data_IF_598862293573
#
_entry.id   IF_598862293573
#
_cell.length_a   1.000
_cell.length_b   1.000
_cell.length_c   1.000
_cell.angle_alpha   90.00
_cell.angle_beta   90.00
_cell.angle_gamma   90.00
#
_symmetry.space_group_name_H-M   'P 1'
#
loop_
_entity.id
_entity.type
_entity.pdbx_description
1 polymer ?
#
# COMPACT_ATOMS: atom_id res chain seq x y z
N UNK A 1 4.81 -8.21 -24.56
CA UNK A 1 3.43 -8.43 -25.38
C UNK A 1 2.49 -7.73 -24.34
N UNK A 2 1.88 -7.18 -24.94
CA UNK A 2 0.34 -7.11 -24.66
C UNK A 2 -0.71 -7.21 -25.11
N UNK A 3 -1.11 -8.51 -24.78
CA UNK A 3 -2.30 -9.50 -25.09
C UNK A 3 -2.92 -9.23 -23.90
N UNK A 4 -4.34 -9.44 -23.77
CA UNK A 4 -4.86 -9.35 -22.36
C UNK A 4 -4.81 -10.39 -21.46
N UNK A 5 -4.63 -11.88 -22.45
CA UNK A 5 -4.94 -13.39 -21.87
C UNK A 5 -3.53 -12.81 -21.02
N UNK A 6 -2.26 -12.43 -21.65
CA UNK A 6 -0.47 -11.92 -21.41
C UNK A 6 -0.77 -11.11 -20.15
N UNK A 7 -1.38 -10.42 -20.19
CA UNK A 7 -1.57 -9.39 -18.85
C UNK A 7 -2.74 -9.65 -17.83
N UNK A 8 -3.62 -10.84 -18.04
CA UNK A 8 -4.24 -11.64 -16.82
C UNK A 8 -3.39 -12.64 -16.34
N UNK A 9 -2.72 -13.48 -16.82
CA UNK A 9 -1.54 -14.21 -16.45
C UNK A 9 -0.55 -13.03 -15.73
N UNK A 10 0.05 -12.09 -16.22
CA UNK A 10 0.70 -11.58 -15.46
C UNK A 10 -0.06 -10.80 -13.80
N UNK A 11 -1.01 -10.54 -13.63
CA UNK A 11 -1.16 -9.93 -13.01
C UNK A 11 -1.86 -11.17 -11.76
N UNK A 12 -2.34 -12.13 -12.01
CA UNK A 12 -2.28 -13.56 -11.16
C UNK A 12 -1.26 -13.84 -10.61
N UNK A 13 0.22 -14.27 -11.51
CA UNK A 13 1.19 -14.15 -10.95
C UNK A 13 2.11 -12.97 -9.73
N UNK A 14 1.63 -12.08 -10.34
CA UNK A 14 2.09 -10.60 -9.27
C UNK A 14 1.24 -10.88 -8.21
N UNK A 15 -0.15 -11.31 -8.44
CA UNK A 15 -0.72 -11.28 -6.88
C UNK A 15 -0.16 -12.72 -6.18
N UNK A 16 0.37 -13.99 -7.11
CA UNK A 16 0.83 -14.89 -5.98
C UNK A 16 2.30 -14.80 -5.27
N UNK A 17 2.74 -13.72 -6.03
CA UNK A 17 3.71 -13.15 -5.78
C UNK A 17 4.26 -12.23 -4.45
N UNK A 18 3.37 -11.46 -4.39
CA UNK A 18 2.72 -10.63 -2.81
C UNK A 18 1.98 -11.19 -2.23
N UNK A 19 1.44 -12.91 -2.22
CA UNK A 19 0.97 -13.22 -1.40
C UNK A 19 2.19 -14.53 -0.51
N UNK A 20 3.16 -14.35 -1.42
CA UNK A 20 4.29 -15.06 -0.92
C UNK A 20 5.38 -14.28 0.15
N UNK A 21 5.52 -13.53 -0.85
CA UNK A 21 6.23 -12.26 0.03
C UNK A 21 5.79 -11.88 1.22
N UNK A 22 3.96 -11.25 1.66
CA UNK A 22 3.62 -11.45 3.02
C UNK A 22 3.45 -12.63 3.92
N UNK A 23 3.25 -13.87 3.21
CA UNK A 23 3.65 -14.74 4.20
C UNK A 23 4.83 -15.13 4.65
N UNK A 24 6.13 -15.00 3.83
CA UNK A 24 7.34 -15.05 3.82
C UNK A 24 8.12 -13.84 5.26
N UNK A 25 7.19 -12.82 4.79
CA UNK A 25 7.58 -11.32 5.87
C UNK A 25 6.79 -12.03 7.34
N UNK A 26 5.35 -12.19 7.56
CA UNK A 26 4.81 -12.80 8.65
C UNK A 26 5.52 -14.00 9.42
N UNK A 27 5.98 -15.00 8.55
CA UNK A 27 6.93 -15.75 9.35
C UNK A 27 8.25 -15.15 9.87
N UNK A 28 8.60 -14.25 9.02
CA UNK A 28 10.07 -13.35 9.62
C UNK A 28 9.81 -13.15 11.29
N UNK A 29 10.48 -13.85 12.10
CA UNK A 29 10.59 -13.29 13.36
C UNK A 29 10.99 -11.79 13.71
N UNK A 30 10.11 -10.88 14.11
CA UNK A 30 10.44 -9.58 14.36
C UNK A 30 11.07 -9.52 15.94
N UNK A 31 12.27 -8.67 15.65
CA UNK A 31 12.77 -8.72 17.23
C UNK A 31 12.15 -7.51 18.28
N UNK A 32 12.38 -6.44 17.29
CA UNK A 32 12.44 -4.84 17.60
C UNK A 32 10.86 -4.34 17.44
N UNK A 33 10.09 -3.22 18.63
CA UNK A 33 8.95 -2.82 17.60
C UNK A 33 9.44 -2.32 16.28
N UNK A 34 10.19 -1.65 16.44
CA UNK A 34 10.84 -1.11 15.05
C UNK A 34 10.56 -1.49 13.69
N UNK A 35 11.36 -2.89 14.06
CA UNK A 35 11.13 -4.30 12.87
C UNK A 35 9.78 -4.50 12.80
N UNK A 36 8.87 -4.62 13.94
CA UNK A 36 7.38 -4.99 13.74
C UNK A 36 6.63 -3.93 12.98
N UNK A 37 6.99 -2.36 12.84
CA UNK A 37 5.71 -1.84 12.43
C UNK A 37 6.56 -1.73 11.58
N UNK A 38 8.17 -1.68 10.55
CA UNK A 38 8.37 -1.67 9.59
C UNK A 38 8.12 -2.44 8.78
N UNK A 39 7.62 -4.34 9.33
CA UNK A 39 6.93 -5.09 8.94
C UNK A 39 5.71 -4.98 8.14
N UNK A 40 4.59 -4.30 9.20
CA UNK A 40 3.55 -4.04 9.40
C UNK A 40 3.29 -3.06 8.11
N UNK A 41 4.21 -2.35 8.14
CA UNK A 41 3.80 -0.80 6.85
C UNK A 41 4.18 -1.75 5.42
N UNK A 42 5.15 -2.58 5.49
CA UNK A 42 5.38 -3.28 4.10
C UNK A 42 4.40 -3.90 3.90
N UNK A 43 3.96 -5.11 5.01
CA UNK A 43 2.96 -5.72 4.55
C UNK A 43 1.71 -5.10 4.18
N UNK A 44 1.40 -3.87 4.40
CA UNK A 44 0.14 -2.82 3.99
C UNK A 44 0.81 -2.64 2.91
N UNK A 45 1.67 -1.87 1.93
CA UNK A 45 2.10 -1.57 0.99
C UNK A 45 2.02 -3.05 -0.47
N UNK A 46 2.32 -3.85 0.52
CA UNK A 46 1.88 -5.31 -0.58
C UNK A 46 0.50 -5.42 -0.62
N UNK A 47 -0.78 -5.53 0.22
CA UNK A 47 -1.80 -5.61 0.33
C UNK A 47 -2.77 -4.71 -0.27
N UNK A 48 -2.19 -2.90 -0.70
CA UNK A 48 -2.45 -2.21 -1.10
C UNK A 48 -2.63 -2.49 -2.84
N UNK A 49 -1.05 -3.35 -3.13
CA UNK A 49 -0.43 -3.36 -4.24
C UNK A 49 -1.41 -4.32 -4.70
N UNK A 50 -1.80 -5.61 -4.22
CA UNK A 50 -2.52 -6.69 -4.47
C UNK A 50 -3.67 -6.18 -4.58
N UNK A 51 -4.66 -5.48 -3.76
CA UNK A 51 -5.73 -4.98 -3.97
C UNK A 51 -6.22 -4.23 -5.33
N UNK A 52 -4.87 -3.54 -5.84
CA UNK A 52 -4.98 -3.14 -7.10
C UNK A 52 -4.58 -3.73 -8.75
N UNK A 53 -4.33 -4.43 -8.27
CA UNK A 53 -4.11 -5.71 -8.93
C UNK A 53 -4.91 -6.31 -9.32
N UNK A 54 -6.07 -6.80 -8.19
CA UNK A 54 -7.52 -7.83 -8.06
C UNK A 54 -8.45 -6.76 -8.69
N UNK A 55 -8.68 -5.45 -8.63
CA UNK A 55 -9.40 -4.64 -9.50
C UNK A 55 -9.13 -4.53 -10.92
N UNK A 56 -7.80 -4.78 -11.25
CA UNK A 56 -7.36 -4.41 -12.54
C UNK A 56 -7.47 -5.65 -13.34
N UNK A 57 -7.50 -6.92 -12.49
CA UNK A 57 -7.91 -8.13 -13.20
C UNK A 57 -9.18 -8.46 -13.07
N UNK A 58 -10.34 -7.98 -12.04
CA UNK A 58 -11.55 -8.07 -12.13
C UNK A 58 -11.89 -7.41 -13.36
N UNK A 59 -11.61 -6.41 -13.79
CA UNK A 59 -12.25 -5.15 -14.74
C UNK A 59 -11.69 -5.75 -16.04
N UNK A 60 -10.28 -6.49 -16.07
CA UNK A 60 -10.05 -7.32 -17.53
C UNK A 60 -10.52 -8.23 -17.72
N UNK A 61 -11.76 -9.15 -16.89
CA UNK A 61 -12.27 -9.97 -17.18
C UNK A 61 -13.86 -9.82 -17.52
N UNK A 62 -14.23 -8.68 -17.21
CA UNK A 62 -15.66 -7.92 -17.30
C UNK A 62 -15.98 -7.63 -18.99
N UNK A 63 -14.69 -7.62 -19.71
CA UNK A 63 -14.17 -7.61 -21.10
C UNK A 63 -15.07 -6.65 -21.88
N UNK A 64 -15.61 -5.48 -21.19
CA UNK A 64 -16.04 -4.10 -21.34
C UNK A 64 -15.86 -3.77 -23.09
N UNK A 65 -14.86 -3.78 -23.65
CA UNK A 65 -14.26 -3.42 -25.08
C UNK A 65 -14.20 -4.88 -25.99
N UNK A 66 -14.38 -6.37 -25.17
CA UNK A 66 -14.98 -7.52 -25.96
C UNK A 66 -13.39 -7.86 -26.60
N UNK A 67 -12.33 -7.19 -26.19
CA UNK A 67 -10.84 -7.86 -26.53
C UNK A 67 -10.42 -9.06 -26.18
N UNK A 68 -10.75 -9.71 -25.07
CA UNK A 68 -10.77 -10.98 -24.70
C UNK A 68 -11.19 -11.58 -25.54
N UNK A 69 -12.75 -11.28 -25.91
CA UNK A 69 -13.59 -12.37 -26.74
C UNK A 69 -12.67 -12.54 -28.09
N UNK A 70 -12.22 -11.55 -28.39
CA UNK A 70 -11.65 -11.23 -29.91
C UNK A 70 -10.11 -11.71 -30.16
N UNK A 71 -9.59 -11.93 -29.20
CA UNK A 71 -8.02 -12.93 -28.66
C UNK A 71 -8.44 -14.08 -28.73
N UNK A 72 -9.56 -14.47 -27.89
CA UNK A 72 -9.70 -15.81 -28.04
C UNK A 72 -10.23 -16.23 -29.27
N UNK A 73 -11.07 -15.87 -29.83
CA UNK A 73 -11.50 -16.19 -31.42
C UNK A 73 -10.27 -15.99 -32.45
N UNK A 74 -9.32 -15.57 -32.01
CA UNK A 74 -7.97 -15.34 -33.02
C UNK A 74 -7.11 -16.51 -32.50
N UNK A 75 -7.02 -17.17 -31.44
CA UNK A 75 -6.42 -18.38 -30.98
C UNK A 75 -7.42 -19.58 -31.44
N UNK A 76 -8.56 -19.65 -31.59
CA UNK A 76 -9.46 -20.50 -31.85
C UNK A 76 -9.92 -20.90 -33.42
N UNK A 77 -9.23 -19.71 -34.26
CA UNK A 77 -9.69 -19.44 -35.68
C UNK A 77 -9.21 -20.26 -36.77
N UNK A 78 -9.39 -20.09 -37.66
CA UNK A 78 -8.51 -21.27 -38.69
C UNK A 78 -7.61 -21.63 -38.99
N UNK A 79 -6.91 -20.32 -38.84
CA UNK A 79 -5.13 -19.93 -38.13
C UNK A 79 -4.45 -20.61 -37.10
N UNK A 80 -5.05 -20.76 -36.58
CA UNK A 80 -4.49 -21.23 -34.60
C UNK A 80 -2.75 -22.16 -35.20
N UNK A 81 -2.41 -22.41 -35.98
CA UNK A 81 -0.72 -22.95 -36.14
C UNK A 81 -0.16 -21.62 -36.27
N UNK A 82 -0.32 -21.03 -37.78
CA UNK A 82 0.34 -19.49 -37.56
C UNK A 82 0.08 -18.55 -36.54
N UNK A 83 -0.91 -18.48 -35.92
CA UNK A 83 -0.86 -17.51 -34.89
C UNK A 83 0.06 -18.21 -33.48
N UNK A 84 0.26 -19.30 -33.35
CA UNK A 84 0.91 -19.47 -32.28
C UNK A 84 2.51 -19.37 -32.27
N UNK A 85 2.65 -19.88 -33.43
CA UNK A 85 4.14 -19.69 -33.96
C UNK A 85 4.64 -18.26 -34.22
N UNK A 86 3.66 -17.54 -34.29
CA UNK A 86 3.80 -15.45 -34.35
C UNK A 86 4.24 -15.58 -33.12
N UNK A 87 3.33 -15.99 -31.81
CA UNK A 87 3.51 -15.68 -30.41
C UNK A 87 4.39 -16.70 -29.65
N UNK A 88 4.62 -17.64 -29.94
CA UNK A 88 5.93 -18.21 -29.88
C UNK A 88 7.01 -17.89 -29.91
N UNK A 89 7.08 -16.87 -31.27
CA UNK A 89 8.41 -15.87 -31.77
C UNK A 89 8.73 -14.90 -30.92
N UNK A 90 7.39 -14.30 -30.39
CA UNK A 90 7.03 -13.04 -29.91
C UNK A 90 8.04 -12.98 -28.46
N UNK A 91 7.66 -14.31 -27.95
CA UNK A 91 7.59 -14.97 -26.45
C UNK A 91 9.00 -15.45 -26.25
N UNK A 92 9.82 -16.03 -27.30
CA UNK A 92 11.22 -16.34 -27.65
C UNK A 92 12.02 -14.98 -27.69
N UNK A 93 11.42 -14.33 -28.17
CA UNK A 93 12.63 -12.90 -28.54
C UNK A 93 12.51 -11.70 -27.46
N UNK A 94 11.62 -11.99 -26.71
CA UNK A 94 11.24 -11.02 -25.42
C UNK A 94 12.27 -11.78 -24.21
N UNK A 95 11.87 -13.17 -23.87
CA UNK A 95 12.89 -13.75 -23.04
C UNK A 95 14.63 -13.48 -23.59
N UNK A 96 14.91 -13.54 -24.91
CA UNK A 96 16.10 -13.50 -25.75
C UNK A 96 16.47 -11.74 -24.73
N UNK A 97 16.16 -10.65 -24.70
CA UNK A 97 16.29 -9.47 -24.70
C UNK A 97 16.21 -9.29 -23.33
N UNK A 98 15.01 -10.22 -22.70
CA UNK A 98 15.05 -10.03 -21.03
C UNK A 98 15.30 -11.21 -20.05
N UNK A 99 17.06 -11.36 -20.63
CA UNK A 99 17.28 -12.92 -19.58
C UNK A 99 17.57 -12.64 -18.18
N UNK A 100 16.56 -13.28 -17.49
CA UNK A 100 16.71 -13.02 -15.93
C UNK A 100 15.64 -12.06 -15.50
N UNK A 101 15.02 -11.80 -16.04
CA UNK A 101 13.77 -10.73 -15.76
C UNK A 101 13.01 -11.17 -15.00
N UNK A 102 13.02 -11.69 -13.62
CA UNK A 102 12.50 -11.93 -12.48
C UNK A 102 12.04 -10.65 -12.14
N UNK A 103 10.90 -10.12 -12.40
CA UNK A 103 10.24 -8.91 -11.66
C UNK A 103 10.29 -9.26 -10.19
N UNK A 104 11.66 -8.44 -9.73
CA UNK A 104 11.88 -7.85 -8.52
C UNK A 104 10.80 -6.97 -8.32
N UNK A 105 9.75 -7.90 -7.24
CA UNK A 105 9.27 -6.91 -6.13
C UNK A 105 9.72 -6.13 -5.96
N UNK A 106 10.27 -4.61 -6.40
CA UNK A 106 10.59 -3.78 -5.54
C UNK A 106 10.49 -3.55 -4.10
N UNK A 107 11.60 -4.25 -3.79
CA UNK A 107 11.37 -4.51 -2.03
C UNK A 107 10.77 -2.86 -1.48
N UNK A 108 9.64 -2.99 -0.51
CA UNK A 108 9.48 -1.55 -0.28
C UNK A 108 10.08 -1.34 0.78
N UNK A 109 11.66 -0.73 0.16
CA UNK A 109 12.68 -0.23 1.36
C UNK A 109 12.01 1.07 1.80
N UNK A 110 10.30 1.31 2.22
CA UNK A 110 10.32 2.52 2.41
C UNK A 110 10.09 2.31 4.23
N UNK A 111 10.92 2.48 4.96
CA UNK A 111 11.11 2.56 6.41
C UNK A 111 10.07 4.13 6.87
N UNK A 112 8.74 3.55 8.04
CA UNK A 112 8.47 4.38 8.57
C UNK A 112 8.94 5.01 9.38
N UNK A 113 9.06 6.81 8.57
CA UNK A 113 9.00 8.25 9.52
C UNK A 113 8.09 8.43 10.60
N UNK A 114 8.65 8.29 11.56
CA UNK A 114 8.12 8.97 13.23
C UNK A 114 9.26 9.41 13.21
N UNK A 115 8.54 10.16 14.43
CA UNK A 115 9.79 11.62 14.89
C UNK A 115 10.23 10.56 15.87
N UNK A 116 11.58 10.63 16.48
CA UNK A 116 12.23 10.29 17.71
C UNK A 116 11.39 10.24 18.95
N UNK A 117 10.35 11.56 19.13
CA UNK A 117 9.36 11.25 20.42
C UNK A 117 8.96 10.38 19.87
N UNK A 118 7.91 9.92 18.91
CA UNK A 118 7.10 8.76 19.02
C UNK A 118 7.99 7.30 19.32
N UNK A 119 9.38 7.19 18.49
CA UNK A 119 9.41 6.45 19.23
C UNK A 119 9.31 5.01 18.19
N UNK A 120 8.83 5.31 17.12
CA UNK A 120 8.19 4.02 16.39
C UNK A 120 6.59 3.91 16.55
N UNK A 121 5.90 5.08 16.98
CA UNK A 121 4.51 4.42 17.56
C UNK A 121 4.09 3.89 18.98
N UNK A 122 5.34 4.21 20.01
CA UNK A 122 6.09 3.77 21.19
C UNK A 122 4.90 4.96 22.28
N UNK A 123 5.10 6.44 21.54
CA UNK A 123 4.78 7.42 22.11
C UNK A 123 3.91 8.42 21.16
N UNK A 124 2.90 9.58 21.98
CA UNK A 124 2.40 10.04 21.00
C UNK A 124 2.96 11.53 21.35
N UNK A 125 3.77 12.00 20.65
CA UNK A 125 4.12 13.85 20.76
C UNK A 125 3.08 14.67 21.32
N UNK A 126 2.59 14.66 22.56
CA UNK A 126 1.65 15.83 22.66
C UNK A 126 2.13 17.24 23.08
N UNK A 127 4.07 17.66 22.87
CA UNK A 127 4.24 18.71 23.11
C UNK A 127 4.23 19.76 22.17
N UNK A 128 4.14 19.65 21.12
CA UNK A 128 3.44 20.30 19.98
C UNK A 128 2.06 20.90 20.38
N UNK A 129 1.15 20.61 20.72
CA UNK A 129 0.01 20.53 20.97
C UNK A 129 -0.28 20.93 22.27
N UNK A 130 0.42 20.85 23.27
CA UNK A 130 0.68 21.56 24.39
C UNK A 130 1.24 22.95 24.12
N UNK A 131 2.38 23.58 23.72
CA UNK A 131 2.86 24.56 23.02
C UNK A 131 1.95 25.94 22.67
N UNK A 132 0.86 25.22 21.52
CA UNK A 132 -0.35 25.30 21.33
C UNK A 132 -1.55 26.01 22.21
N UNK A 133 -2.09 25.00 22.75
CA UNK A 133 -2.60 25.25 24.03
C UNK A 133 -1.97 26.57 25.00
N UNK A 134 -0.95 26.80 25.30
CA UNK A 134 -0.67 27.62 26.15
C UNK A 134 -0.95 29.11 25.72
N UNK A 135 -0.70 29.02 24.36
CA UNK A 135 -0.77 30.35 23.58
C UNK A 135 -2.12 30.61 23.14
N UNK A 136 -3.33 30.00 23.64
CA UNK A 136 -4.50 29.94 23.09
C UNK A 136 -4.90 31.10 24.21
N UNK A 137 -5.38 32.34 23.42
CA UNK A 137 -6.15 33.83 24.17
C UNK A 137 -7.44 32.80 25.20
N UNK A 138 -7.10 33.18 26.22
CA UNK A 138 -8.44 32.83 27.57
C UNK A 138 -7.83 31.04 27.96
N UNK A 139 -6.99 30.49 27.55
CA UNK A 139 -6.44 29.00 28.17
C UNK A 139 -5.58 29.37 29.33
N UNK A 140 -6.09 28.65 30.65
CA UNK A 140 -5.39 28.87 31.68
C UNK A 140 -3.94 27.93 31.41
N UNK A 141 -2.73 28.63 31.96
CA UNK A 141 -1.36 28.77 31.93
C UNK A 141 -1.41 26.84 32.78
N UNK A 142 -1.23 26.00 32.01
CA UNK A 142 -1.00 24.84 32.94
C UNK A 142 0.24 24.14 32.79
N UNK A 143 0.80 23.45 33.73
CA UNK A 143 1.83 22.35 33.25
C UNK A 143 1.44 21.58 32.60
N UNK A 144 2.61 20.98 31.89
CA UNK A 144 2.30 19.65 30.67
C UNK A 144 1.48 18.72 31.45
N UNK A 145 2.40 18.43 32.73
CA UNK A 145 1.35 17.13 33.44
C UNK A 145 0.14 17.19 33.61
N UNK A 146 -0.46 18.59 34.12
CA UNK A 146 -1.49 19.11 34.22
C UNK A 146 -2.20 18.68 32.74
N UNK A 147 -2.19 19.37 31.57
CA UNK A 147 -2.66 19.23 30.28
C UNK A 147 -2.49 17.56 29.78
N UNK A 148 -1.92 17.17 30.09
CA UNK A 148 -2.02 15.44 29.63
C UNK A 148 -3.42 14.97 30.79
N UNK A 149 -3.39 15.15 31.79
CA UNK A 149 -4.55 14.76 32.78
C UNK A 149 -5.98 15.57 32.49
N UNK A 150 -6.14 16.44 31.47
CA UNK A 150 -7.27 17.13 31.40
C UNK A 150 -7.21 16.99 29.76
N UNK A 151 -6.45 16.32 29.28
CA UNK A 151 -6.74 15.62 27.70
C UNK A 151 -7.82 14.96 27.02
N UNK A 152 -8.13 13.53 27.85
CA UNK A 152 -9.35 12.98 27.68
C UNK A 152 -10.49 13.68 28.20
N UNK A 153 -10.05 14.55 28.83
CA UNK A 153 -12.00 15.23 29.41
C UNK A 153 -12.32 16.49 28.39
N UNK A 154 -12.76 15.48 27.22
CA UNK A 154 -13.52 16.56 26.01
C UNK A 154 -14.92 16.78 26.73
N UNK A 155 -15.67 17.04 27.79
CA UNK A 155 -16.48 16.88 27.78
C UNK A 155 -16.10 18.90 29.23
N UNK A 156 -15.61 18.93 29.69
CA UNK A 156 -15.31 20.15 30.49
C UNK A 156 -15.25 21.32 30.36
N UNK A 157 -14.83 21.50 28.67
CA UNK A 157 -13.61 22.29 28.52
C UNK A 157 -14.93 23.45 27.76
N UNK A 158 -15.18 24.64 28.56
CA UNK A 158 -16.49 25.57 28.91
C UNK A 158 -16.65 25.57 27.11
N UNK A 159 -17.59 25.88 26.53
CA UNK A 159 -18.23 26.15 24.72
C UNK A 159 -17.24 27.68 24.90
N UNK A 160 -17.21 28.78 26.31
CA UNK A 160 -16.79 29.75 25.67
C UNK A 160 -15.33 30.04 25.32
N UNK A 161 -14.39 29.11 25.41
CA UNK A 161 -13.06 28.37 25.47
C UNK A 161 -13.05 28.12 24.15
N UNK A 162 -13.78 27.45 23.19
CA UNK A 162 -13.59 27.01 21.83
C UNK A 162 -14.13 27.80 20.82
N UNK A 163 -13.59 29.25 21.13
CA UNK A 163 -13.30 29.67 19.83
C UNK A 163 -12.78 29.11 18.68
N UNK A 164 -12.71 30.24 17.62
CA UNK A 164 -12.23 30.32 16.69
C UNK A 164 -10.62 29.87 16.40
N UNK A 165 -10.03 29.67 17.08
CA UNK A 165 -8.67 29.69 16.95
C UNK A 165 -8.25 28.43 18.02
N UNK A 166 -9.20 27.63 19.46
CA UNK A 166 -9.39 27.06 19.65
C UNK A 166 -9.64 25.23 18.55
N UNK A 167 -10.16 25.90 17.66
CA UNK A 167 -10.82 24.71 16.47
C UNK A 167 -10.08 24.45 15.42
N UNK A 168 -9.01 25.42 15.79
CA UNK A 168 -7.76 25.17 14.56
C UNK A 168 -6.88 24.19 14.60
#
# INVERSE_FOLDING_TARGET
METILEQQRRYHEEKERLMDAKTKEMLHKKSTLRDQINSDHRTRAMLDRYMEVSANLRDSYEDKDGMRRDELAAISGPNEFAEFYNRLKQIKEFHRKHPNEVVKLSLIDNLVEFTDEEGYGRYLDLHDCYLKYINLKGAEKLEYITYLSSFDQLFDIPKDRKNAEYKK
#
